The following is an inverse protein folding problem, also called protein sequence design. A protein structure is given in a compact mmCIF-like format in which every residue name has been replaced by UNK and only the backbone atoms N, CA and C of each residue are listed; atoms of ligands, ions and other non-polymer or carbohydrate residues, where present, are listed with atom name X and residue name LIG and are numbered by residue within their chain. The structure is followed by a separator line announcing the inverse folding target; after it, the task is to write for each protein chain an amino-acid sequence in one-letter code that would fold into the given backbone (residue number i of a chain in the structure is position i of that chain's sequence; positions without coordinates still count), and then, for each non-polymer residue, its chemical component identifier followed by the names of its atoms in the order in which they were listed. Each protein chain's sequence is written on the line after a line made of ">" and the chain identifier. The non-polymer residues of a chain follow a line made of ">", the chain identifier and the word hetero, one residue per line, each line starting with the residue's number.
data_IF_852405047017
#
_entry.id   IF_852405047017
#
_cell.length_a   1.000
_cell.length_b   1.000
_cell.length_c   1.000
_cell.angle_alpha   90.00
_cell.angle_beta   90.00
_cell.angle_gamma   90.00
#
_symmetry.space_group_name_H-M   'P 1'
#
loop_
_entity.id
_entity.type
_entity.pdbx_description
1 polymer ?
#
# COMPACT_ATOMS: atom_id res chain seq x y z
N UNK A 1 -68.78 29.21 2.70
CA UNK A 1 -68.17 28.44 1.35
C UNK A 1 -66.52 29.19 1.69
N UNK A 2 -65.53 30.30 1.52
CA UNK A 2 -64.93 30.14 1.57
C UNK A 2 -63.93 30.14 2.46
N UNK A 3 -64.36 29.74 3.59
CA UNK A 3 -63.34 29.05 4.80
C UNK A 3 -63.40 27.51 4.89
N UNK A 4 -64.28 26.65 3.88
CA UNK A 4 -64.27 25.53 3.58
C UNK A 4 -63.24 25.11 2.46
N UNK A 5 -63.22 26.19 1.16
CA UNK A 5 -62.53 25.69 0.54
C UNK A 5 -61.23 25.79 0.51
N UNK A 6 -60.75 26.98 1.37
CA UNK A 6 -59.17 27.17 2.35
C UNK A 6 -58.58 26.12 3.15
N UNK A 7 -59.58 24.78 3.66
CA UNK A 7 -59.14 24.20 4.42
C UNK A 7 -59.26 23.02 3.86
N UNK A 8 -59.60 22.62 2.68
CA UNK A 8 -59.27 21.52 1.51
C UNK A 8 -58.38 21.81 0.79
N UNK A 9 -58.23 23.08 0.54
CA UNK A 9 -56.86 23.64 -0.12
C UNK A 9 -55.42 23.25 0.56
N UNK A 10 -55.44 23.26 1.64
CA UNK A 10 -54.60 23.13 2.83
C UNK A 10 -54.27 21.87 2.97
N UNK A 11 -55.53 20.65 2.94
CA UNK A 11 -55.15 19.86 3.22
C UNK A 11 -54.68 18.80 2.10
N UNK A 12 -55.02 19.20 1.03
CA UNK A 12 -54.41 18.85 -0.59
C UNK A 12 -53.08 19.16 -0.50
N UNK A 13 -52.74 20.36 0.09
CA UNK A 13 -51.23 20.72 0.13
C UNK A 13 -50.46 20.06 1.27
N UNK A 14 -51.43 19.90 2.32
CA UNK A 14 -50.34 18.71 2.87
C UNK A 14 -50.36 17.34 2.48
N UNK A 15 -51.13 16.57 1.94
CA UNK A 15 -51.11 15.53 1.02
C UNK A 15 -49.99 15.61 0.06
N UNK A 16 -49.77 16.42 -0.86
CA UNK A 16 -48.87 16.91 -1.46
C UNK A 16 -47.76 16.60 -1.26
N UNK A 17 -47.60 17.60 -0.30
CA UNK A 17 -46.09 17.56 0.64
C UNK A 17 -45.50 16.26 1.47
N UNK A 18 -46.64 15.51 2.05
CA UNK A 18 -46.70 14.04 2.58
C UNK A 18 -46.10 13.02 1.47
N UNK A 19 -46.88 13.37 0.28
CA UNK A 19 -46.40 12.44 -1.11
C UNK A 19 -44.94 12.54 -1.35
N UNK A 20 -44.90 13.83 -1.42
CA UNK A 20 -43.32 14.02 -2.01
C UNK A 20 -42.69 14.41 -1.27
N UNK A 21 -42.53 14.17 0.21
CA UNK A 21 -41.92 14.43 1.38
C UNK A 21 -40.25 13.95 1.30
N UNK A 22 -39.89 12.83 0.30
CA UNK A 22 -38.73 12.48 -0.05
C UNK A 22 -38.18 13.35 -1.07
N UNK A 23 -38.91 13.35 -2.27
CA UNK A 23 -38.33 14.46 -3.01
C UNK A 23 -37.77 15.60 -2.27
N UNK A 24 -38.77 16.37 -1.76
CA UNK A 24 -39.13 17.64 -0.72
C UNK A 24 -37.63 17.63 -0.09
N UNK A 25 -37.33 16.58 0.52
CA UNK A 25 -36.00 16.10 1.50
C UNK A 25 -34.84 15.64 1.02
N UNK A 26 -35.07 15.77 -0.60
CA UNK A 26 -33.28 15.32 -1.11
C UNK A 26 -32.95 16.72 -2.18
N UNK A 27 -34.14 17.41 -2.24
CA UNK A 27 -34.31 18.87 -3.25
C UNK A 27 -33.54 19.62 -1.93
N UNK A 28 -33.87 19.96 -0.75
CA UNK A 28 -33.55 20.74 0.37
C UNK A 28 -32.44 20.37 0.78
N UNK A 29 -32.20 18.70 0.78
CA UNK A 29 -30.56 18.17 1.14
C UNK A 29 -29.57 18.95 0.15
N UNK A 30 -29.99 18.74 -1.38
CA UNK A 30 -29.04 19.11 -2.51
C UNK A 30 -28.97 20.71 -2.14
N UNK A 31 -29.45 21.27 -2.01
CA UNK A 31 -29.40 22.44 -2.13
C UNK A 31 -28.85 22.91 -1.16
N UNK A 32 -28.88 22.49 0.24
CA UNK A 32 -28.38 22.71 1.81
C UNK A 32 -26.35 22.28 1.48
N UNK A 33 -26.28 21.05 1.08
CA UNK A 33 -25.39 20.77 1.06
C UNK A 33 -24.28 21.26 0.23
N UNK A 34 -25.00 21.98 -0.77
CA UNK A 34 -23.85 22.83 -1.98
C UNK A 34 -23.42 22.03 -2.92
N UNK A 35 -22.16 22.93 -3.84
CA UNK A 35 -21.55 22.19 -4.66
C UNK A 35 -20.49 21.46 -2.94
N UNK A 36 -20.21 20.39 -2.96
CA UNK A 36 -19.55 19.77 -2.50
C UNK A 36 -17.92 19.24 -3.02
N UNK A 37 -17.37 20.73 -2.51
CA UNK A 37 -16.16 20.68 -3.13
C UNK A 37 -15.19 19.61 -2.42
N UNK A 38 -14.28 18.66 -3.37
CA UNK A 38 -13.36 17.94 -2.61
C UNK A 38 -11.72 19.03 -2.31
N UNK A 39 -11.53 19.07 -1.20
CA UNK A 39 -10.51 19.89 -0.77
C UNK A 39 -9.23 19.30 -1.18
N UNK A 40 -8.42 19.41 -2.40
CA UNK A 40 -7.27 18.52 -2.93
C UNK A 40 -5.94 19.17 -1.89
N UNK A 41 -5.08 18.13 -0.89
CA UNK A 41 -3.93 18.76 -1.26
C UNK A 41 -2.76 18.77 -1.32
N UNK A 42 -1.72 19.29 -1.21
CA UNK A 42 -0.47 18.74 -1.81
C UNK A 42 -0.18 17.29 -1.23
N UNK A 43 0.85 16.69 -2.75
CA UNK A 43 1.06 15.54 -2.06
C UNK A 43 2.50 15.38 -1.25
N UNK A 44 3.06 14.67 -1.10
CA UNK A 44 4.30 14.56 -0.31
C UNK A 44 5.52 13.77 -0.43
N UNK A 45 6.93 14.35 -0.48
CA UNK A 45 7.76 13.98 -1.03
C UNK A 45 8.40 12.46 -1.42
N UNK A 46 7.58 11.55 -0.80
CA UNK A 46 7.84 10.55 -0.99
C UNK A 46 6.56 9.85 -1.97
N UNK A 47 5.84 10.38 -2.23
CA UNK A 47 4.74 9.87 -2.66
C UNK A 47 5.36 9.53 -4.06
N UNK A 48 4.57 7.78 -5.06
CA UNK A 48 5.05 6.95 -6.10
C UNK A 48 4.86 8.01 -7.21
N UNK A 49 5.37 8.53 -8.45
CA UNK A 49 4.69 7.87 -9.59
C UNK A 49 4.49 7.31 -10.54
N UNK A 50 4.71 6.24 -9.88
CA UNK A 50 4.83 4.94 -10.65
C UNK A 50 3.75 4.57 -11.25
N UNK A 51 3.47 4.05 -12.69
CA UNK A 51 2.02 3.52 -13.01
C UNK A 51 2.13 1.85 -12.84
N UNK A 52 1.89 1.59 -11.85
CA UNK A 52 1.80 0.22 -11.76
C UNK A 52 0.09 -0.46 -12.23
N UNK A 53 0.23 -1.63 -13.20
CA UNK A 53 -0.62 -2.62 -13.45
C UNK A 53 -1.84 -2.59 -12.74
N UNK A 54 -2.00 -3.03 -11.23
CA UNK A 54 -2.55 -3.26 -10.41
C UNK A 54 -3.49 -1.94 -9.71
N UNK A 55 -2.87 -0.95 -9.41
CA UNK A 55 -3.31 0.13 -8.97
C UNK A 55 -2.56 1.87 -9.04
N UNK A 56 -2.94 2.92 -9.19
CA UNK A 56 -2.83 3.83 -9.66
C UNK A 56 -3.57 5.10 -9.37
N UNK A 57 -2.14 6.11 -8.79
CA UNK A 57 -2.85 7.64 -8.70
C UNK A 57 -3.84 8.38 -9.68
N UNK A 58 -5.23 8.86 -9.19
CA UNK A 58 -6.01 9.63 -9.74
C UNK A 58 -5.96 11.12 -9.45
N UNK A 59 -6.22 11.62 -10.11
CA UNK A 59 -6.65 13.67 -10.08
C UNK A 59 -8.29 13.65 -10.08
N UNK A 60 -8.92 12.58 -10.06
CA UNK A 60 -10.04 12.77 -10.13
C UNK A 60 -10.84 12.00 -8.80
N UNK A 61 -11.42 12.94 -8.15
CA UNK A 61 -11.70 12.25 -6.55
C UNK A 61 -13.28 12.01 -6.60
N UNK A 62 -14.04 12.09 -7.22
CA UNK A 62 -15.06 11.34 -7.50
C UNK A 62 -15.48 10.20 -8.37
N UNK A 63 -15.74 9.33 -7.45
CA UNK A 63 -15.84 7.71 -7.86
C UNK A 63 -16.94 7.32 -8.67
N UNK A 64 -17.02 6.78 -9.92
CA UNK A 64 -18.16 6.20 -10.63
C UNK A 64 -17.84 4.48 -10.39
N UNK A 65 -17.10 4.07 -10.01
CA UNK A 65 -16.82 3.02 -10.05
C UNK A 65 -16.18 2.22 -8.82
N UNK A 66 -15.64 0.79 -8.54
CA UNK A 66 -15.70 0.39 -7.29
C UNK A 66 -13.70 0.77 -7.62
N UNK A 67 -13.23 0.63 -8.93
CA UNK A 67 -11.93 1.03 -9.17
C UNK A 67 -11.68 2.30 -9.12
N UNK A 68 -12.49 3.42 -9.10
CA UNK A 68 -12.49 5.05 -8.93
C UNK A 68 -12.18 4.98 -7.28
N UNK A 69 -12.63 3.97 -6.44
CA UNK A 69 -12.84 4.35 -4.84
C UNK A 69 -11.09 3.45 -4.74
N UNK A 70 -10.67 2.65 -5.16
CA UNK A 70 -9.39 1.66 -5.34
C UNK A 70 -8.48 2.96 -5.24
N UNK A 71 -8.54 3.35 -6.59
CA UNK A 71 -7.39 4.96 -6.81
C UNK A 71 -7.29 5.59 -6.17
N UNK A 72 -9.02 6.48 -5.21
CA UNK A 72 -8.65 7.54 -4.33
C UNK A 72 -8.24 7.04 -3.08
N UNK A 73 -7.90 6.08 -2.56
CA UNK A 73 -7.79 5.54 -1.38
C UNK A 73 -5.87 5.12 -1.14
N UNK A 74 -5.89 4.77 -2.77
CA UNK A 74 -4.35 4.50 -2.72
C UNK A 74 -3.70 5.87 -2.55
N UNK A 75 -4.34 7.23 -3.86
CA UNK A 75 -3.40 8.32 -3.92
C UNK A 75 -3.67 8.91 -2.87
N UNK A 76 -4.49 8.82 -1.92
CA UNK A 76 -4.35 9.18 -0.63
C UNK A 76 -3.63 8.86 0.27
N UNK A 77 -3.05 7.72 0.33
CA UNK A 77 -2.15 6.49 1.22
C UNK A 77 -0.92 7.11 0.31
N UNK A 78 -0.37 7.09 -0.89
CA UNK A 78 0.67 7.67 -1.53
C UNK A 78 0.86 8.86 -1.64
N UNK A 79 -0.06 9.76 -1.33
CA UNK A 79 0.75 11.41 -1.26
C UNK A 79 0.64 11.87 0.02
N UNK A 80 0.31 10.42 1.29
CA UNK A 80 0.76 10.88 2.51
C UNK A 80 -0.45 11.85 3.03
N UNK A 81 -1.75 11.66 2.91
CA UNK A 81 -2.32 12.37 3.36
C UNK A 81 -3.21 11.98 4.85
N UNK A 82 -2.91 12.67 6.24
CA UNK A 82 -3.30 11.86 7.03
C UNK A 82 -5.06 11.36 7.08
N UNK A 83 -5.48 12.45 6.44
CA UNK A 83 -7.06 12.68 6.69
C UNK A 83 -7.48 13.03 4.66
N UNK A 84 -8.60 12.66 4.07
CA UNK A 84 -9.01 12.64 2.94
C UNK A 84 -10.42 12.19 2.89
N UNK A 85 -11.33 13.62 2.31
CA UNK A 85 -12.97 13.69 2.51
C UNK A 85 -13.44 13.66 0.89
N UNK A 86 -14.61 12.88 0.30
CA UNK A 86 -14.75 12.80 -0.91
C UNK A 86 -16.06 11.82 -0.37
N UNK A 87 -16.79 12.35 -2.29
CA UNK A 87 -18.68 12.19 -2.09
C UNK A 87 -18.55 10.87 -2.82
N UNK A 88 -19.71 10.00 -2.43
CA UNK A 88 -20.48 9.19 -3.42
C UNK A 88 -21.33 10.23 -4.85
N UNK A 89 -21.01 10.22 -5.50
CA UNK A 89 -21.90 10.69 -6.38
C UNK A 89 -23.17 9.55 -6.57
N UNK A 90 -24.28 10.28 -7.21
CA UNK A 90 -25.82 9.66 -6.65
C UNK A 90 -26.05 8.73 -8.24
N UNK A 91 -24.83 9.18 -9.18
CA UNK A 91 -25.09 8.26 -10.06
C UNK A 91 -24.14 6.85 -9.96
N UNK A 92 -23.31 6.81 -8.69
CA UNK A 92 -22.65 4.91 -8.52
C UNK A 92 -23.54 4.55 -7.21
N UNK A 93 -24.94 4.60 -7.81
CA UNK A 93 -25.70 3.86 -6.71
C UNK A 93 -24.88 3.00 -5.06
N UNK A 94 -24.41 1.78 -5.79
CA UNK A 94 -23.61 0.73 -5.16
C UNK A 94 -21.95 2.03 -4.35
N UNK A 95 -21.54 3.06 -4.45
CA UNK A 95 -20.86 3.63 -3.85
C UNK A 95 -20.46 3.61 -2.43
N UNK A 96 -21.69 3.43 -1.77
CA UNK A 96 -21.49 3.45 -0.01
C UNK A 96 -21.03 2.07 0.49
N UNK A 97 -21.77 1.09 -0.50
CA UNK A 97 -21.65 -0.04 -0.06
C UNK A 97 -20.48 -0.75 -0.49
N UNK A 98 -19.68 -0.25 -1.27
CA UNK A 98 -18.18 -0.78 -1.98
C UNK A 98 -17.55 0.27 -0.99
N UNK A 99 -17.50 1.26 -0.85
CA UNK A 99 -16.79 1.84 0.35
C UNK A 99 -16.72 0.81 1.55
N UNK A 100 -17.69 0.39 2.24
CA UNK A 100 -17.81 -0.44 3.35
C UNK A 100 -17.42 -1.75 3.19
N UNK A 101 -17.39 -2.46 1.61
CA UNK A 101 -16.76 -3.56 1.70
C UNK A 101 -14.86 -3.30 1.46
N UNK A 102 -14.86 -2.56 0.86
CA UNK A 102 -13.07 -1.83 0.72
C UNK A 102 -12.89 -1.81 2.34
N UNK A 103 -13.38 -1.11 3.02
CA UNK A 103 -12.99 -0.86 4.57
C UNK A 103 -12.53 -1.82 5.62
N UNK A 104 -13.31 -3.23 4.68
CA UNK A 104 -13.39 -4.20 5.87
C UNK A 104 -12.87 -5.48 4.99
N UNK A 105 -11.61 -5.00 3.81
CA UNK A 105 -11.08 -5.76 2.95
C UNK A 105 -9.72 -5.68 3.53
N UNK A 106 -9.13 -6.14 4.75
CA UNK A 106 -8.01 -5.59 5.15
C UNK A 106 -6.67 -6.37 4.01
N UNK A 107 -7.16 -8.01 3.31
CA UNK A 107 -6.53 -7.97 1.92
C UNK A 107 -5.91 -7.24 1.27
N UNK A 108 -7.08 -6.61 0.30
CA UNK A 108 -6.61 -5.97 -0.21
C UNK A 108 -5.88 -4.46 0.23
N UNK A 109 -6.56 -4.22 1.46
CA UNK A 109 -5.82 -2.80 1.97
C UNK A 109 -4.84 -2.76 2.06
N UNK A 110 -4.27 -4.28 2.82
CA UNK A 110 -2.48 -4.56 2.53
C UNK A 110 -1.80 -4.68 1.48
N UNK A 111 -2.47 -5.16 0.53
CA UNK A 111 -1.39 -5.29 -1.18
C UNK A 111 -1.35 -3.65 -1.21
N UNK A 112 -2.89 -2.99 -1.33
CA UNK A 112 -2.40 -1.52 -1.67
C UNK A 112 -1.17 -1.04 -1.07
N UNK A 113 -1.08 -1.37 0.84
CA UNK A 113 -0.12 -0.74 1.55
C UNK A 113 1.77 -0.88 0.81
N UNK A 114 1.49 -2.30 0.30
CA UNK A 114 2.63 -3.11 -0.28
C UNK A 114 3.16 -2.02 -1.46
N UNK A 115 2.44 -0.78 -2.33
CA UNK A 115 3.14 -0.30 -3.73
C UNK A 115 3.59 1.55 -2.94
N UNK A 116 2.63 2.08 -1.84
CA UNK A 116 3.33 2.86 -1.58
C UNK A 116 4.85 2.90 -0.90
N UNK A 117 5.46 3.93 -0.83
CA UNK A 117 6.75 4.33 -0.34
C UNK A 117 7.12 3.94 1.48
N UNK A 118 8.10 3.00 1.99
CA UNK A 118 7.63 2.92 3.04
C UNK A 118 7.27 3.58 4.44
N UNK A 119 7.80 5.17 3.96
CA UNK A 119 6.83 6.01 4.43
C UNK A 119 5.89 6.32 4.73
N UNK A 120 5.15 6.31 3.56
CA UNK A 120 3.68 6.60 3.08
C UNK A 120 2.98 4.79 3.90
N UNK A 121 3.66 4.00 4.36
CA UNK A 121 2.76 2.43 4.76
C UNK A 121 2.03 3.30 6.03
N UNK A 122 1.07 2.57 5.71
CA UNK A 122 0.11 2.53 7.24
C UNK A 122 0.18 1.38 8.05
N UNK A 123 -0.16 1.96 8.91
CA UNK A 123 -0.81 0.59 10.31
C UNK A 123 -1.83 0.26 10.54
N UNK A 124 -3.08 1.23 9.90
CA UNK A 124 -4.45 1.34 10.32
C UNK A 124 -5.56 2.48 9.63
N UNK A 125 -6.12 2.18 8.85
CA UNK A 125 -7.11 3.19 7.69
C UNK A 125 -8.17 2.62 8.31
N UNK A 126 -8.85 4.09 8.87
CA UNK A 126 -10.45 4.16 9.02
C UNK A 126 -10.74 5.23 8.05
N UNK A 127 -12.24 4.47 7.47
CA UNK A 127 -13.35 5.20 7.00
C UNK A 127 -14.47 5.19 7.86
N UNK A 128 -14.76 6.61 7.48
CA UNK A 128 -16.13 7.03 8.26
C UNK A 128 -17.13 7.64 7.21
N UNK A 129 -18.29 6.97 7.08
CA UNK A 129 -19.28 7.39 6.00
C UNK A 129 -20.48 7.84 6.76
N UNK A 130 -20.74 9.06 6.18
CA UNK A 130 -22.28 9.96 6.90
C UNK A 130 -23.45 9.37 5.59
N UNK A 131 -24.60 9.68 5.84
CA UNK A 131 -25.64 9.22 5.38
C UNK A 131 -26.03 10.55 4.09
N UNK A 132 -25.27 11.57 4.33
CA UNK A 132 -25.06 12.49 3.14
C UNK A 132 -24.26 12.04 2.42
N UNK A 133 -23.25 10.69 2.04
CA UNK A 133 -23.09 9.99 0.96
C UNK A 133 -21.39 11.09 1.26
N UNK A 134 -21.18 11.63 2.07
CA UNK A 134 -19.82 11.92 2.52
C UNK A 134 -18.91 10.66 3.18
N UNK A 135 -17.83 10.42 2.81
CA UNK A 135 -16.84 9.92 2.87
C UNK A 135 -15.68 10.31 3.51
N UNK A 136 -15.04 9.86 4.54
CA UNK A 136 -13.07 10.31 4.85
C UNK A 136 -12.49 9.22 5.04
N UNK A 137 -11.24 9.04 5.23
CA UNK A 137 -10.70 8.28 5.11
C UNK A 137 -9.48 8.92 6.20
N UNK A 138 -9.27 7.96 7.33
CA UNK A 138 -8.16 8.78 7.91
C UNK A 138 -6.85 7.62 7.98
N UNK A 139 -5.82 8.25 7.89
CA UNK A 139 -4.82 7.36 7.84
C UNK A 139 -3.71 7.47 9.36
N UNK A 140 -3.45 6.29 10.10
CA UNK A 140 -1.95 6.18 10.38
C UNK A 140 -0.59 5.77 10.33
N UNK A 141 -0.19 6.18 9.88
CA UNK A 141 1.49 5.87 9.19
C UNK A 141 2.36 5.13 10.47
N UNK A 142 2.95 4.37 9.94
CA UNK A 142 3.90 3.33 9.99
C UNK A 142 5.42 4.09 11.10
N UNK A 143 5.44 5.35 10.15
CA UNK A 143 6.49 5.83 10.59
C UNK A 143 6.35 7.32 11.28
N UNK A 144 6.95 7.59 11.91
CA UNK A 144 7.36 8.97 12.62
C UNK A 144 7.82 10.14 11.95
N UNK A 145 7.81 11.42 11.91
CA UNK A 145 8.77 12.17 11.02
C UNK A 145 10.08 12.18 11.94
N UNK A 146 10.36 12.03 13.09
CA UNK A 146 11.59 11.56 13.50
C UNK A 146 12.48 10.36 13.11
N UNK A 147 12.07 9.37 13.08
CA UNK A 147 12.16 8.08 12.57
C UNK A 147 12.66 8.20 10.95
N UNK A 148 11.72 9.23 10.06
CA UNK A 148 11.92 9.55 8.55
C UNK A 148 13.08 10.28 8.69
N UNK A 149 13.23 11.40 9.27
CA UNK A 149 14.55 12.24 9.22
C UNK A 149 15.55 11.36 9.50
N UNK A 150 16.11 10.31 10.37
CA UNK A 150 16.99 9.68 11.21
C UNK A 150 17.35 8.70 9.80
N UNK A 151 16.34 8.29 9.32
CA UNK A 151 16.66 7.01 8.07
C UNK A 151 17.04 7.65 7.36
N UNK A 152 16.36 9.06 7.09
CA UNK A 152 16.93 9.95 5.70
C UNK A 152 18.68 10.26 5.84
N UNK A 153 18.72 11.00 6.71
CA UNK A 153 20.00 11.42 7.17
C UNK A 153 20.66 10.40 6.68
N UNK A 154 20.51 9.24 7.68
CA UNK A 154 21.72 7.82 7.94
C UNK A 154 22.10 7.01 6.31
N UNK A 155 20.91 6.88 5.16
CA UNK A 155 20.79 6.44 3.97
C UNK A 155 21.01 7.17 3.13
N UNK A 156 21.00 8.42 3.17
CA UNK A 156 21.63 9.78 2.23
C UNK A 156 23.12 9.39 2.36
N UNK A 157 23.56 9.79 3.52
CA UNK A 157 25.22 9.35 3.87
C UNK A 157 25.71 8.30 2.99
N UNK A 158 24.87 6.88 3.59
CA UNK A 158 25.23 5.45 3.22
C UNK A 158 25.62 5.36 1.22
N UNK A 159 24.40 5.79 0.84
CA UNK A 159 24.54 6.21 -0.65
C UNK A 159 25.58 7.12 -1.41
N UNK A 160 26.19 7.92 -0.32
CA UNK A 160 27.09 9.09 -0.86
C UNK A 160 28.21 7.91 -1.00
N UNK A 161 28.73 7.06 0.02
CA UNK A 161 29.84 6.32 0.56
C UNK A 161 29.63 5.07 -0.54
N UNK A 162 28.73 3.81 -0.84
CA UNK A 162 28.48 2.94 -1.34
C UNK A 162 28.42 3.09 -2.65
N UNK A 163 27.63 4.03 -3.21
CA UNK A 163 27.21 4.28 -4.55
C UNK A 163 28.19 4.74 -5.51
N UNK A 164 28.25 5.33 -6.36
CA UNK A 164 28.63 6.04 -7.37
C UNK A 164 28.45 5.80 -8.40
N UNK A 165 28.42 6.99 -9.39
CA UNK A 165 27.63 7.21 -10.64
C UNK A 165 27.85 6.26 -11.71
N UNK A 166 29.53 5.13 -12.25
CA UNK A 166 29.96 4.81 -12.84
C UNK A 166 29.43 3.35 -12.76
N UNK A 167 28.48 3.20 -11.00
CA UNK A 167 28.10 1.32 -11.10
C UNK A 167 26.26 1.83 -11.49
N UNK A 168 26.64 0.62 -12.24
CA UNK A 168 25.15 0.20 -13.11
C UNK A 168 24.38 -0.07 -12.18
N UNK A 169 22.39 -0.41 -12.26
CA UNK A 169 21.64 -0.24 -11.73
C UNK A 169 22.10 -1.41 -10.66
N UNK A 170 22.55 -2.70 -11.25
CA UNK A 170 22.66 -3.88 -10.48
C UNK A 170 23.53 -4.18 -10.09
N UNK A 171 25.08 -3.03 -10.19
CA UNK A 171 26.17 -3.31 -9.06
C UNK A 171 26.00 -2.44 -7.76
N UNK A 172 24.69 -0.88 -7.90
CA UNK A 172 23.90 -0.43 -6.83
C UNK A 172 23.29 -1.38 -6.09
N UNK A 173 22.27 -1.96 -6.75
CA UNK A 173 21.49 -2.65 -5.95
C UNK A 173 22.41 -4.10 -4.93
N UNK A 174 23.07 -4.43 -5.48
CA UNK A 174 23.99 -5.57 -5.22
C UNK A 174 24.75 -5.04 -3.81
N UNK A 175 25.58 -3.70 -4.01
CA UNK A 175 25.97 -3.32 -3.19
C UNK A 175 25.75 -3.12 -1.98
N UNK A 176 24.49 -2.59 -1.99
CA UNK A 176 22.97 -1.97 -1.01
C UNK A 176 22.55 -2.91 -0.26
N UNK A 177 22.01 -4.50 -1.21
CA UNK A 177 21.97 -5.61 -0.37
C UNK A 177 22.83 -6.11 0.35
N UNK A 178 24.26 -5.99 0.11
CA UNK A 178 25.60 -6.62 0.73
C UNK A 178 25.51 -6.22 2.07
N UNK A 179 25.32 -4.69 1.99
CA UNK A 179 25.64 -3.99 2.78
C UNK A 179 24.65 -3.92 4.57
N UNK A 180 23.35 -4.27 3.87
CA UNK A 180 21.91 -4.70 4.83
C UNK A 180 22.50 -5.76 5.53
N UNK A 181 22.59 -6.87 4.39
CA UNK A 181 22.98 -8.41 5.17
C UNK A 181 24.41 -8.28 6.26
N UNK A 182 25.38 -7.67 5.85
CA UNK A 182 26.43 -7.73 6.32
C UNK A 182 26.46 -6.82 7.95
N UNK A 183 25.45 -5.71 7.82
CA UNK A 183 24.88 -5.21 8.66
C UNK A 183 24.37 -5.03 9.84
N UNK A 184 23.49 -6.20 9.91
CA UNK A 184 22.53 -6.52 10.19
C UNK A 184 22.04 -8.06 10.33
N UNK A 185 20.97 -8.71 11.14
CA UNK A 185 20.76 -10.02 11.52
C UNK A 185 19.34 -10.38 11.52
N UNK A 186 18.77 -11.49 11.33
CA UNK A 186 17.48 -11.64 11.49
C UNK A 186 17.11 -11.55 12.65
N UNK A 187 16.07 -10.78 13.39
CA UNK A 187 15.51 -10.77 14.45
C UNK A 187 14.54 -11.94 14.50
N UNK A 188 15.32 -13.10 15.05
CA UNK A 188 14.52 -14.44 15.44
C UNK A 188 13.88 -14.12 16.72
N UNK A 189 13.70 -13.21 17.84
CA UNK A 189 12.68 -12.67 18.61
C UNK A 189 11.58 -12.33 18.12
N UNK A 190 12.06 -11.75 17.62
CA UNK A 190 10.30 -11.12 17.03
C UNK A 190 9.70 -12.27 16.22
N UNK A 191 10.32 -12.36 15.35
CA UNK A 191 9.41 -13.52 14.71
C UNK A 191 8.86 -14.75 15.45
N UNK A 192 10.01 -15.28 16.68
CA UNK A 192 9.19 -16.60 17.34
C UNK A 192 8.06 -15.60 18.75
N UNK A 193 8.14 -14.12 19.13
CA UNK A 193 7.22 -14.29 19.45
C UNK A 193 6.29 -12.94 19.42
N UNK A 194 6.59 -12.31 18.34
CA UNK A 194 5.81 -11.12 17.94
C UNK A 194 6.37 -9.99 18.64
N UNK A 195 7.41 -10.31 19.66
CA UNK A 195 8.09 -8.74 20.25
C UNK A 195 9.28 -8.93 20.26
N UNK A 196 9.88 -7.94 20.18
CA UNK A 196 11.52 -7.65 20.14
C UNK A 196 12.41 -6.30 20.90
N UNK A 197 12.89 -6.03 21.40
CA UNK A 197 13.33 -5.04 21.96
C UNK A 197 13.84 -4.27 20.78
N UNK A 198 14.15 -4.63 19.79
CA UNK A 198 14.15 -3.48 18.71
C UNK A 198 13.25 -3.59 17.85
N UNK A 199 13.64 -2.04 16.82
CA UNK A 199 12.56 -1.78 15.68
C UNK A 199 12.57 -2.74 14.47
N UNK A 200 12.71 -3.78 14.59
CA UNK A 200 13.61 -4.61 13.15
C UNK A 200 12.50 -4.95 12.09
N UNK A 201 10.94 -4.59 12.48
CA UNK A 201 10.44 -4.52 11.99
C UNK A 201 10.04 -3.76 10.76
N UNK A 202 10.71 -2.25 10.90
CA UNK A 202 10.72 -1.15 9.97
C UNK A 202 12.30 -1.22 9.69
N UNK A 203 12.57 0.07 8.56
CA UNK A 203 13.98 0.69 8.21
C UNK A 203 14.81 0.80 9.32
N UNK A 204 14.25 1.60 10.69
CA UNK A 204 14.86 1.58 11.57
C UNK A 204 15.79 0.34 12.26
N UNK A 205 15.47 -0.68 12.34
CA UNK A 205 16.39 -1.93 13.31
C UNK A 205 17.49 -2.17 11.95
N UNK A 206 17.70 -2.51 11.03
CA UNK A 206 18.60 -2.88 10.24
C UNK A 206 19.52 -1.70 10.40
N UNK A 207 19.26 -0.99 9.77
CA UNK A 207 19.91 0.33 9.87
C UNK A 207 20.63 0.97 11.23
N UNK A 208 20.23 1.27 12.19
CA UNK A 208 20.86 1.41 13.44
C UNK A 208 21.04 0.47 14.86
N UNK A 209 19.88 -0.59 14.31
CA UNK A 209 20.24 -1.65 15.59
C UNK A 209 20.65 -2.75 15.25
N UNK A 210 20.94 -2.90 13.73
CA UNK A 210 21.40 -4.06 13.13
C UNK A 210 20.77 -5.88 13.41
N UNK A 211 19.08 -5.49 13.56
CA UNK A 211 18.13 -6.60 13.35
C UNK A 211 16.97 -6.50 12.79
N UNK A 212 16.46 -7.25 12.08
CA UNK A 212 15.46 -7.13 11.27
C UNK A 212 14.69 -8.02 11.12
N UNK A 213 13.60 -8.02 10.80
CA UNK A 213 12.44 -9.18 10.51
C UNK A 213 12.28 -8.65 8.62
N UNK A 214 11.85 -9.68 7.89
CA UNK A 214 11.69 -9.56 6.39
C UNK A 214 10.85 -8.13 6.03
N UNK A 215 9.92 -7.69 7.10
CA UNK A 215 9.80 -6.27 6.43
C UNK A 215 10.40 -5.35 7.11
N UNK A 216 11.51 -5.40 7.92
CA UNK A 216 12.65 -4.17 7.70
C UNK A 216 13.31 -4.36 6.97
N UNK A 217 14.03 -5.53 6.49
CA UNK A 217 14.92 -5.85 5.30
C UNK A 217 13.94 -5.66 3.91
N UNK A 218 12.79 -5.19 3.87
CA UNK A 218 12.31 -5.01 2.27
C UNK A 218 12.01 -3.49 2.42
N UNK A 219 11.74 -2.77 3.68
CA UNK A 219 11.37 -1.59 4.20
C UNK A 219 12.82 -0.99 3.58
N UNK A 220 14.00 -0.97 4.16
CA UNK A 220 15.25 -0.48 3.93
C UNK A 220 15.64 -0.79 2.70
N UNK A 221 15.20 -1.87 1.70
CA UNK A 221 15.42 -1.65 0.45
C UNK A 221 15.19 -0.72 -0.58
N UNK A 222 13.33 -1.11 0.25
CA UNK A 222 12.68 -0.37 -0.81
C UNK A 222 12.87 1.21 -0.61
N UNK A 223 13.87 1.93 0.36
CA UNK A 223 14.22 3.21 0.67
C UNK A 223 15.06 3.60 -0.32
N UNK A 224 16.16 2.64 -0.21
CA UNK A 224 17.48 2.71 -1.23
C UNK A 224 17.23 2.86 -3.20
N UNK A 225 16.43 1.89 -2.76
CA UNK A 225 15.76 1.28 -4.50
C UNK A 225 15.02 2.64 -5.01
N UNK A 226 14.09 3.26 -4.14
CA UNK A 226 13.29 4.90 -4.57
C UNK A 226 14.21 5.80 -4.55
N UNK A 227 15.10 5.85 -3.83
CA UNK A 227 16.31 7.28 -3.69
C UNK A 227 17.48 7.05 -4.69
N UNK A 228 17.05 5.51 -5.06
CA UNK A 228 18.73 5.46 -6.88
C UNK A 228 17.46 5.78 -7.88
N UNK A 229 16.02 5.85 -7.99
CA UNK A 229 15.52 5.88 -8.97
C UNK A 229 14.79 4.97 -9.56
N UNK A 230 14.80 3.64 -8.76
CA UNK A 230 14.58 2.28 -9.54
C UNK A 230 12.81 2.11 -9.24
N UNK A 231 12.19 1.82 -9.90
CA UNK A 231 10.87 1.43 -9.33
C UNK A 231 10.72 -0.05 -8.76
N UNK A 232 9.58 0.16 -8.06
CA UNK A 232 9.78 -0.80 -6.82
C UNK A 232 8.50 -0.85 -6.00
N UNK A 233 8.26 -2.29 -5.78
CA UNK A 233 7.00 -2.01 -4.59
C UNK A 233 7.43 -3.43 -4.00
N UNK A 234 6.70 -3.87 -2.54
CA UNK A 234 6.40 -5.21 -1.65
C UNK A 234 6.06 -5.86 -2.41
N UNK A 235 6.50 -7.48 -2.04
CA UNK A 235 5.55 -8.66 -2.52
C UNK A 235 5.39 -9.49 -1.31
N UNK A 236 3.92 -9.46 -0.67
CA UNK A 236 3.62 -10.36 0.29
C UNK A 236 2.99 -11.40 0.15
N UNK A 237 3.42 -12.73 0.68
CA UNK A 237 3.23 -13.92 0.65
C UNK A 237 0.89 -13.81 0.87
N UNK A 238 0.97 -14.81 0.15
CA UNK A 238 -0.96 -14.56 0.03
C UNK A 238 -0.93 -16.06 0.39
N UNK A 239 -1.83 -16.13 1.62
CA UNK A 239 -2.35 -17.57 2.59
C UNK A 239 -3.01 -18.06 1.82
N UNK A 240 -2.90 -19.50 1.04
CA UNK A 240 -3.77 -20.36 0.45
C UNK A 240 -4.15 -21.11 1.11
N UNK A 241 -5.08 -21.83 1.11
CA UNK A 241 -5.93 -23.36 2.07
C UNK A 241 -4.66 -24.13 2.54
N UNK A 242 -3.48 -24.13 1.52
CA UNK A 242 -2.57 -25.27 1.65
C UNK A 242 -1.08 -24.83 2.26
N UNK A 243 -1.29 -23.09 2.39
CA UNK A 243 -0.12 -22.73 2.93
C UNK A 243 0.22 -22.78 4.41
N UNK A 244 1.39 -23.37 4.95
CA UNK A 244 1.67 -23.35 6.67
C UNK A 244 2.38 -22.17 6.79
N UNK A 245 2.50 -21.22 5.99
CA UNK A 245 3.61 -19.71 6.19
C UNK A 245 2.92 -18.85 7.26
N UNK A 246 3.75 -18.27 7.99
CA UNK A 246 3.36 -16.87 8.69
C UNK A 246 3.35 -15.87 8.06
N UNK A 247 3.36 -15.74 6.85
CA UNK A 247 3.66 -14.65 5.60
C UNK A 247 4.56 -14.77 5.87
N UNK A 248 5.11 -13.73 4.73
CA UNK A 248 6.60 -13.24 4.59
C UNK A 248 6.38 -11.81 3.33
N UNK A 249 7.73 -11.19 3.23
CA UNK A 249 7.52 -10.13 2.80
C UNK A 249 8.67 -9.73 1.84
N UNK A 250 9.01 -9.61 0.54
CA UNK A 250 10.08 -8.97 0.18
C UNK A 250 9.94 -7.94 -1.62
N UNK A 251 11.11 -7.50 -1.58
CA UNK A 251 11.05 -6.30 -2.86
C UNK A 251 10.99 -6.98 -4.02
N UNK A 252 9.88 -6.45 -4.80
CA UNK A 252 9.55 -6.60 -6.70
C UNK A 252 10.99 -4.88 -7.11
N UNK A 253 11.81 -4.91 -7.90
CA UNK A 253 12.03 -4.87 -8.35
C UNK A 253 12.38 -4.32 -9.95
N UNK A 254 11.99 -3.01 -10.88
CA UNK A 254 12.02 -2.82 -12.26
C UNK A 254 13.28 -2.98 -12.08
N UNK A 255 14.08 -3.66 -13.25
CA UNK A 255 15.68 -3.63 -14.01
C UNK A 255 15.00 -3.41 -15.48
N UNK A 256 15.28 -2.45 -16.57
CA UNK A 256 15.32 -2.48 -17.52
C UNK A 256 13.34 -2.85 -18.33
N UNK A 257 12.74 -2.22 -17.68
CA UNK A 257 11.27 -2.78 -17.81
C UNK A 257 10.72 -4.19 -17.30
N UNK A 258 11.65 -5.08 -16.71
CA UNK A 258 11.88 -6.44 -16.16
C UNK A 258 11.21 -6.50 -14.81
N UNK A 259 10.11 -6.74 -13.80
CA UNK A 259 10.27 -6.86 -12.70
C UNK A 259 11.12 -7.81 -12.12
N UNK A 260 11.94 -8.05 -11.38
CA UNK A 260 12.53 -8.94 -10.77
C UNK A 260 12.29 -9.47 -9.23
N UNK A 261 12.31 -10.35 -8.82
CA UNK A 261 12.28 -10.81 -7.12
C UNK A 261 13.58 -10.27 -6.33
N UNK A 262 13.46 -9.87 -5.21
CA UNK A 262 14.71 -9.28 -4.43
C UNK A 262 14.52 -9.67 -3.05
N UNK A 263 15.18 -10.99 -2.58
CA UNK A 263 14.59 -10.77 -1.29
C UNK A 263 16.11 -11.10 -0.11
N UNK A 264 15.75 -9.85 0.62
CA UNK A 264 17.13 -9.97 1.66
C UNK A 264 17.30 -10.85 2.90
N UNK A 265 16.07 -11.52 3.28
CA UNK A 265 15.75 -12.40 4.65
C UNK A 265 16.04 -13.27 3.91
N UNK A 266 15.92 -14.32 2.65
CA UNK A 266 16.58 -15.73 2.33
C UNK A 266 17.46 -15.47 1.87
N UNK A 267 18.32 -14.39 1.65
CA UNK A 267 19.79 -14.42 1.52
C UNK A 267 20.51 -13.86 2.80
N UNK A 268 20.06 -13.76 4.03
CA UNK A 268 20.31 -13.75 5.27
C UNK A 268 20.50 -14.93 6.15
N UNK A 269 20.45 -16.12 5.68
CA UNK A 269 20.15 -17.53 6.46
C UNK A 269 20.82 -17.85 7.92
N UNK A 270 19.95 -18.03 8.83
CA UNK A 270 19.78 -18.03 10.26
C UNK A 270 20.53 -19.46 10.11
N UNK A 271 22.02 -19.22 11.23
CA UNK A 271 22.53 -20.53 11.00
C UNK A 271 22.51 -20.73 12.66
N UNK A 272 22.91 -22.52 12.56
CA UNK A 272 22.92 -23.12 13.89
C UNK A 272 24.79 -22.90 14.22
N UNK A 273 25.60 -22.77 13.17
CA UNK A 273 26.93 -22.38 13.64
C UNK A 273 27.29 -21.57 14.11
N UNK A 274 26.66 -20.57 14.54
CA UNK A 274 26.78 -19.35 14.95
C UNK A 274 27.19 -18.03 14.02
N UNK A 275 27.60 -18.50 12.66
CA UNK A 275 28.19 -17.64 11.79
C UNK A 275 26.78 -16.47 10.53
N UNK A 276 27.79 -15.68 10.31
CA UNK A 276 26.73 -15.04 9.64
C UNK A 276 27.04 -14.89 8.03
N UNK A 277 26.22 -15.41 7.47
CA UNK A 277 26.35 -15.70 6.04
C UNK A 277 25.48 -14.64 4.84
N UNK A 278 25.89 -14.39 4.06
CA UNK A 278 25.45 -13.58 3.11
C UNK A 278 25.52 -14.27 1.54
N UNK A 279 24.34 -14.74 0.67
CA UNK A 279 23.85 -15.10 -0.51
C UNK A 279 23.03 -14.46 -0.90
N UNK A 280 23.27 -14.83 -2.78
CA UNK A 280 22.86 -14.15 -3.83
C UNK A 280 21.72 -15.06 -3.99
N UNK A 281 21.02 -16.19 -3.60
CA UNK A 281 19.79 -17.10 -4.23
C UNK A 281 18.72 -16.31 -4.90
N UNK A 282 18.07 -15.47 -3.83
CA UNK A 282 17.02 -14.59 -3.90
C UNK A 282 17.18 -13.14 -4.80
N UNK A 283 18.60 -12.79 -4.77
CA UNK A 283 18.73 -11.54 -5.49
C UNK A 283 18.80 -10.79 -7.17
N UNK A 284 17.33 -10.42 -7.29
CA UNK A 284 17.17 -9.68 -8.64
C UNK A 284 16.89 -11.11 -9.50
N UNK A 285 16.12 -12.13 -9.14
CA UNK A 285 15.72 -13.58 -9.93
C UNK A 285 14.47 -13.26 -10.26
N UNK A 286 13.88 -14.12 -11.98
CA UNK A 286 12.46 -14.04 -12.18
C UNK A 286 11.69 -14.95 -11.45
N UNK A 287 10.41 -14.87 -11.68
CA UNK A 287 9.59 -15.89 -10.78
C UNK A 287 9.91 -17.29 -11.13
N UNK A 288 10.14 -17.38 -12.27
CA UNK A 288 10.24 -18.64 -12.65
C UNK A 288 11.20 -19.45 -11.84
N UNK A 289 12.89 -19.03 -11.78
CA UNK A 289 13.80 -18.95 -10.86
C UNK A 289 13.58 -18.95 -9.08
N UNK A 290 12.68 -18.01 -8.86
CA UNK A 290 12.20 -18.19 -8.05
C UNK A 290 11.71 -19.35 -7.09
N UNK A 291 10.87 -20.14 -8.02
CA UNK A 291 9.96 -21.22 -7.89
C UNK A 291 10.87 -22.47 -7.98
N UNK A 292 11.84 -22.50 -8.46
CA UNK A 292 12.90 -23.97 -8.70
C UNK A 292 13.65 -23.74 -7.33
N UNK A 293 13.96 -22.35 -6.86
CA UNK A 293 14.97 -22.25 -6.09
C UNK A 293 13.99 -22.54 -4.56
N UNK A 294 12.89 -22.40 -4.61
CA UNK A 294 12.02 -23.03 -3.65
C UNK A 294 11.49 -24.07 -3.21
N UNK A 295 11.67 -24.95 -4.77
CA UNK A 295 11.54 -26.24 -4.53
C UNK A 295 12.86 -27.22 -4.42
N UNK A 296 13.45 -26.58 -3.88
CA UNK A 296 14.74 -27.52 -3.32
C UNK A 296 15.20 -28.44 -2.47
N UNK A 297 15.81 -28.62 -1.46
CA UNK A 297 15.66 -29.55 -0.52
C UNK A 297 14.59 -29.60 0.43
N UNK A 298 14.28 -28.26 1.11
CA UNK A 298 13.27 -28.11 1.45
C UNK A 298 12.47 -27.40 0.84
N UNK A 299 11.29 -27.95 1.15
CA UNK A 299 10.16 -26.64 0.04
C UNK A 299 9.74 -25.27 0.97
N UNK A 300 9.80 -24.15 0.21
CA UNK A 300 9.87 -22.98 1.01
C UNK A 300 8.30 -22.43 0.22
N UNK A 301 7.44 -22.56 1.29
CA UNK A 301 5.76 -21.92 0.67
C UNK A 301 5.84 -20.36 1.00
N UNK A 302 7.00 -19.81 1.07
CA UNK A 302 6.41 -18.50 1.95
C UNK A 302 6.68 -17.02 0.27
N UNK A 303 6.95 -17.68 -0.65
CA UNK A 303 7.31 -16.82 -1.71
C UNK A 303 5.77 -17.05 -2.79
N UNK A 304 4.70 -17.95 -2.15
CA UNK A 304 4.21 -18.02 -3.02
C UNK A 304 2.73 -16.54 -2.53
N UNK A 305 2.62 -16.47 -4.08
CA UNK A 305 1.93 -15.02 -3.99
C UNK A 305 0.93 -14.54 -4.95
N UNK A 306 -0.29 -14.23 -4.62
CA UNK A 306 -1.65 -13.95 -5.89
C UNK A 306 -0.94 -12.90 -7.05
N UNK A 307 -1.03 -13.62 -7.82
CA UNK A 307 -1.09 -12.49 -9.43
C UNK A 307 -1.95 -11.20 -9.51
N UNK A 308 -2.55 -11.68 -8.90
CA UNK A 308 -4.15 -10.52 -9.30
C UNK A 308 -4.05 -9.32 -8.68
N UNK A 309 -2.89 -9.55 -7.51
CA UNK A 309 -2.60 -8.15 -6.57
C UNK A 309 -0.86 -7.61 -7.52
N UNK A 310 -0.43 -8.46 -7.73
CA UNK A 310 1.25 -8.36 -8.82
C UNK A 310 0.95 -8.28 -9.98
N UNK A 311 0.24 -7.77 -10.27
CA UNK A 311 0.05 -8.08 -12.10
C UNK A 311 1.19 -7.73 -12.91
N UNK A 312 2.31 -7.23 -12.66
CA UNK A 312 3.56 -6.98 -13.10
C UNK A 312 4.25 -8.44 -13.41
N UNK A 313 3.96 -9.58 -12.50
CA UNK A 313 4.39 -10.76 -13.05
C UNK A 313 3.32 -11.80 -13.51
N UNK A 314 2.03 -11.06 -13.83
CA UNK A 314 1.15 -12.18 -14.45
C UNK A 314 1.11 -11.87 -15.95
N UNK A 315 1.63 -12.94 -16.40
CA UNK A 315 2.39 -13.32 -18.14
C UNK A 315 1.01 -12.48 -19.12
N UNK A 316 0.31 -13.40 -18.79
CA UNK A 316 -1.39 -12.68 -19.63
C UNK A 316 -1.55 -11.38 -19.84
N UNK A 317 -1.37 -10.63 -18.62
CA UNK A 317 -1.57 -9.39 -18.42
C UNK A 317 -0.65 -8.52 -19.08
N UNK A 318 0.45 -8.88 -19.14
CA UNK A 318 1.43 -8.32 -19.97
C UNK A 318 1.65 -8.61 -21.45
N UNK A 319 1.21 -9.93 -21.85
CA UNK A 319 1.14 -9.54 -23.37
C UNK A 319 -0.15 -9.28 -23.35
N UNK A 320 -0.92 -8.85 -23.09
CA UNK A 320 -2.40 -7.70 -23.41
C UNK A 320 -1.85 -6.82 -23.48
N UNK A 321 -0.68 -5.85 -22.66
CA UNK A 321 -0.45 -4.82 -23.04
C UNK A 321 0.52 -4.31 -24.36
N UNK A 322 1.20 -5.22 -24.54
CA UNK A 322 1.84 -5.09 -25.63
C UNK A 322 1.32 -5.02 -27.63
#
# INVERSE_FOLDING_TARGET
>A
MKKFIISIICALLLLVISYKSNYISDFIAKKITGNQEVIIKDKNEYAKEDNFIFIQNTDSFVPYSYNDLLKIIYTTINYGWDFFTFYCPSEYEKCINDVENISKDDITLTHINNYVHPYNSFTNIKTSIMESGEITIEINYLYNKEQIKKIENKTNSLLKELVNDNMTNYEKIKVLHDYIINNAKYDVERNKNGDSKYLSYIAYGPLFEGYATCNGYTDLMAIYLTKLGIPNYKIATTKSSKSSSNGHIWNAVNLDGKFLHLDLTWDDPVSDDGKDYLYHKYFLIDTKSLMEVDSGKVEIEEHNFDKNYYLEFNDKIIELKK
#
